data_IF_332280670672
#
_entry.id   IF_332280670672
#
_cell.length_a   1.000
_cell.length_b   1.000
_cell.length_c   1.000
_cell.angle_alpha   90.00
_cell.angle_beta   90.00
_cell.angle_gamma   90.00
#
_symmetry.space_group_name_H-M   'P 1'
#
loop_
_entity.id
_entity.type
_entity.pdbx_description
1 polymer ?
#
# COMPACT_ATOMS: atom_id res chain seq x y z
N UNK A 1 50.63 41.37 -48.89
CA UNK A 1 50.73 40.80 -48.11
C UNK A 1 49.55 40.62 -47.50
N UNK A 2 49.29 39.25 -47.40
CA UNK A 2 48.37 37.60 -47.23
C UNK A 2 48.38 36.99 -46.04
N UNK A 3 47.83 37.17 -45.16
CA UNK A 3 47.59 36.09 -43.97
C UNK A 3 46.51 35.23 -44.81
N UNK A 4 46.88 34.18 -44.78
CA UNK A 4 46.15 32.96 -45.02
C UNK A 4 45.34 32.76 -43.67
N UNK A 5 43.82 32.18 -43.77
CA UNK A 5 43.55 31.78 -42.84
C UNK A 5 43.92 30.62 -41.68
N UNK A 6 44.31 30.87 -40.52
CA UNK A 6 44.99 30.54 -39.55
C UNK A 6 44.00 29.33 -39.00
N UNK A 7 43.78 28.21 -39.35
CA UNK A 7 43.16 27.10 -38.82
C UNK A 7 43.22 27.07 -37.42
N UNK A 8 42.49 27.64 -36.57
CA UNK A 8 43.15 27.76 -34.84
C UNK A 8 42.86 26.04 -34.11
N UNK A 9 43.49 25.68 -33.55
CA UNK A 9 44.44 24.24 -33.16
C UNK A 9 43.48 24.00 -31.81
N UNK A 10 43.07 25.30 -31.40
CA UNK A 10 42.27 25.53 -30.23
C UNK A 10 40.73 25.30 -30.30
N UNK A 11 39.59 25.13 -31.41
CA UNK A 11 38.70 24.61 -31.58
C UNK A 11 38.43 22.91 -31.94
N UNK A 12 38.75 22.51 -32.26
CA UNK A 12 39.45 21.01 -32.06
C UNK A 12 39.81 20.66 -30.91
N UNK A 13 40.49 21.16 -30.29
CA UNK A 13 41.12 20.52 -28.21
C UNK A 13 39.59 20.88 -27.93
N UNK A 14 39.20 21.85 -27.94
CA UNK A 14 37.68 21.98 -27.11
C UNK A 14 36.75 20.82 -27.28
N UNK A 15 36.29 20.93 -28.50
CA UNK A 15 35.56 19.90 -28.94
C UNK A 15 35.75 18.04 -28.67
N UNK A 16 36.99 17.87 -28.63
CA UNK A 16 37.66 16.43 -27.77
C UNK A 16 37.65 16.24 -26.10
N UNK A 17 37.76 17.37 -25.49
CA UNK A 17 37.65 17.70 -24.35
C UNK A 17 35.71 17.84 -23.84
N UNK A 18 34.79 18.24 -24.93
CA UNK A 18 33.63 18.22 -24.79
C UNK A 18 33.17 16.83 -24.82
N UNK A 19 33.68 16.21 -26.02
CA UNK A 19 33.13 14.66 -26.08
C UNK A 19 33.95 13.68 -25.44
N UNK A 20 34.96 13.85 -24.32
CA UNK A 20 35.84 13.17 -23.47
C UNK A 20 34.60 13.16 -22.39
N UNK A 21 34.61 14.44 -22.03
CA UNK A 21 33.62 14.71 -20.55
C UNK A 21 31.87 14.31 -20.70
N UNK A 22 31.21 14.35 -22.53
CA UNK A 22 29.68 13.63 -22.30
C UNK A 22 30.37 12.28 -22.46
N UNK A 23 30.96 11.33 -22.81
CA UNK A 23 31.49 9.89 -22.84
C UNK A 23 32.03 9.44 -21.12
N UNK A 24 32.10 10.39 -20.72
CA UNK A 24 32.12 9.37 -19.27
C UNK A 24 31.06 9.84 -18.20
N UNK A 25 29.70 10.66 -18.49
CA UNK A 25 28.66 10.74 -18.18
C UNK A 25 28.16 9.40 -18.45
N UNK A 26 28.06 8.72 -19.00
CA UNK A 26 27.32 7.53 -19.57
C UNK A 26 27.98 6.15 -18.95
N UNK A 27 28.75 6.37 -18.51
CA UNK A 27 29.50 5.08 -17.35
C UNK A 27 28.73 5.37 -15.69
N UNK A 28 28.33 6.45 -15.68
CA UNK A 28 27.65 6.24 -14.00
C UNK A 28 26.70 6.23 -14.15
N UNK A 29 25.86 5.10 -14.74
CA UNK A 29 24.45 4.53 -14.92
C UNK A 29 24.55 2.97 -15.25
N UNK A 30 25.37 2.39 -14.52
CA UNK A 30 25.34 1.07 -14.40
C UNK A 30 24.49 0.72 -12.71
N UNK A 31 23.28 0.66 -13.32
CA UNK A 31 22.46 0.43 -12.40
C UNK A 31 22.83 -0.65 -11.38
N UNK A 32 23.20 -0.46 -10.23
CA UNK A 32 23.36 -1.32 -8.71
C UNK A 32 22.41 -2.62 -9.50
N UNK A 33 22.79 -3.51 -9.84
CA UNK A 33 21.77 -4.58 -9.60
C UNK A 33 21.45 -5.06 -8.28
N UNK A 34 19.80 -4.61 -8.52
CA UNK A 34 18.88 -4.63 -7.14
C UNK A 34 19.75 -6.18 -6.69
N UNK A 35 20.07 -5.81 -5.44
CA UNK A 35 19.91 -6.92 -4.60
C UNK A 35 18.70 -8.01 -4.43
N UNK A 36 18.99 -9.13 -4.98
CA UNK A 36 17.77 -10.08 -5.12
C UNK A 36 16.37 -9.71 -4.06
N UNK A 37 15.54 -10.35 -4.29
CA UNK A 37 14.14 -10.37 -3.54
C UNK A 37 14.39 -11.08 -1.70
N UNK A 38 14.69 -10.41 -0.99
CA UNK A 38 15.20 -11.12 -0.08
C UNK A 38 15.36 -12.72 0.51
N UNK A 39 16.08 -13.06 0.46
CA UNK A 39 16.10 -14.73 0.99
C UNK A 39 16.01 -14.30 2.63
N UNK A 40 15.02 -13.87 3.71
CA UNK A 40 15.07 -13.86 4.48
C UNK A 40 13.11 -14.34 4.95
N UNK A 41 13.01 -15.32 5.82
CA UNK A 41 12.19 -15.85 6.10
C UNK A 41 10.74 -14.75 6.50
N UNK A 42 9.48 -14.94 6.30
CA UNK A 42 8.63 -13.83 6.54
C UNK A 42 8.27 -14.11 8.03
N UNK A 43 8.78 -12.97 8.69
CA UNK A 43 7.79 -12.92 10.13
C UNK A 43 6.62 -13.04 10.22
N UNK A 44 5.96 -12.21 9.22
CA UNK A 44 4.23 -12.23 9.61
C UNK A 44 3.50 -13.32 9.35
N UNK A 45 3.22 -13.73 10.21
CA UNK A 45 1.85 -14.80 9.91
C UNK A 45 1.03 -15.01 8.95
N UNK A 46 0.77 -16.17 8.31
CA UNK A 46 -0.02 -16.23 7.52
C UNK A 46 -1.69 -16.09 7.33
N UNK A 47 -1.67 -16.05 9.09
CA UNK A 47 -3.49 -15.22 9.30
C UNK A 47 -3.18 -14.60 10.38
N UNK A 48 -3.23 -13.10 9.66
CA UNK A 48 -3.50 -12.03 11.22
C UNK A 48 -4.74 -11.89 11.73
N UNK A 49 -4.64 -11.90 13.34
CA UNK A 49 -5.70 -11.70 13.75
C UNK A 49 -5.73 -10.26 14.61
N UNK A 50 -6.86 -9.49 14.61
CA UNK A 50 -7.19 -8.24 15.02
C UNK A 50 -6.60 -8.71 16.81
N UNK A 51 -6.13 -8.05 17.83
CA UNK A 51 -6.21 -8.36 19.04
C UNK A 51 -7.74 -7.30 19.63
N UNK A 52 -8.48 -8.33 20.11
CA UNK A 52 -10.08 -7.57 20.05
C UNK A 52 -10.17 -7.80 21.56
N UNK A 53 -9.38 -8.28 22.77
CA UNK A 53 -9.07 -8.52 23.98
C UNK A 53 -9.64 -6.74 24.45
N UNK A 54 -9.17 -5.92 24.12
CA UNK A 54 -9.63 -4.54 25.05
C UNK A 54 -11.19 -4.35 24.63
N UNK A 55 -11.84 -4.90 23.26
CA UNK A 55 -12.95 -4.40 23.32
C UNK A 55 -14.13 -4.58 24.00
N UNK A 56 -15.02 -3.74 24.53
CA UNK A 56 -16.18 -3.49 25.41
C UNK A 56 -17.22 -4.28 24.75
N UNK A 57 -17.25 -4.88 23.28
CA UNK A 57 -18.09 -6.07 22.36
C UNK A 57 -17.22 -6.96 21.72
N UNK A 58 -18.11 -7.38 21.78
CA UNK A 58 -17.81 -9.40 20.34
C UNK A 58 -18.74 -9.00 19.18
N UNK A 59 -17.96 -8.87 17.97
CA UNK A 59 -17.82 -8.68 16.61
C UNK A 59 -18.21 -9.77 16.15
N UNK A 60 -19.22 -10.35 15.58
CA UNK A 60 -19.52 -11.05 14.80
C UNK A 60 -20.16 -11.14 13.53
N UNK A 61 -19.30 -11.56 12.34
CA UNK A 61 -19.91 -11.28 10.68
C UNK A 61 -20.31 -12.44 10.43
N UNK A 62 -22.16 -12.86 10.02
CA UNK A 62 -22.70 -13.79 9.85
C UNK A 62 -23.21 -13.39 8.35
N UNK A 63 -23.52 -14.37 7.49
CA UNK A 63 -23.85 -14.42 6.09
C UNK A 63 -25.62 -15.24 6.56
N UNK A 64 -26.79 -14.82 6.53
CA UNK A 64 -27.95 -14.91 7.41
C UNK A 64 -28.48 -15.04 5.85
N UNK A 65 -29.09 -16.58 5.77
CA UNK A 65 -29.82 -17.11 4.27
C UNK A 65 -31.35 -16.31 4.38
N UNK A 66 -31.68 -16.09 3.06
CA UNK A 66 -32.79 -15.32 3.01
C UNK A 66 -34.22 -16.29 2.47
N UNK A 67 -35.38 -16.23 2.88
CA UNK A 67 -36.46 -17.18 1.81
C UNK A 67 -36.07 -17.75 0.21
N UNK A 68 -35.32 -16.50 -0.26
CA UNK A 68 -34.58 -16.66 -1.75
C UNK A 68 -33.75 -17.15 -2.09
N UNK A 69 -33.07 -17.66 -0.93
CA UNK A 69 -31.31 -18.44 -1.22
C UNK A 69 -30.41 -17.61 -0.95
N UNK A 70 -31.28 -16.15 -1.30
CA UNK A 70 -29.60 -14.92 -1.05
C UNK A 70 -29.14 -15.34 0.17
N UNK A 71 -27.83 -14.63 0.45
CA UNK A 71 -27.12 -14.45 1.40
C UNK A 71 -26.98 -13.19 2.00
N UNK A 72 -27.24 -12.66 2.99
CA UNK A 72 -27.02 -11.15 3.53
C UNK A 72 -26.00 -10.80 4.85
N UNK A 73 -24.96 -10.07 4.08
CA UNK A 73 -23.94 -9.92 4.99
C UNK A 73 -24.58 -9.06 6.51
N UNK A 74 -24.20 -9.75 7.27
CA UNK A 74 -24.75 -8.78 8.54
C UNK A 74 -23.69 -9.25 9.75
N UNK A 75 -23.51 -7.45 10.31
CA UNK A 75 -22.44 -7.43 10.84
C UNK A 75 -23.05 -7.68 13.02
N UNK A 76 -23.16 -7.89 13.72
CA UNK A 76 -23.52 -7.63 15.00
C UNK A 76 -22.58 -8.08 16.03
N UNK A 77 -22.95 -6.81 16.68
CA UNK A 77 -21.94 -5.88 17.75
C UNK A 77 -22.94 -6.57 19.35
N UNK A 78 -22.10 -7.49 19.93
CA UNK A 78 -22.70 -7.77 20.96
C UNK A 78 -21.97 -7.51 22.08
N UNK A 79 -23.02 -6.41 23.06
CA UNK A 79 -22.26 -5.80 24.34
C UNK A 79 -21.36 -7.08 25.86
N UNK A 80 -20.21 -7.20 25.60
CA UNK A 80 -20.04 -8.08 26.69
C UNK A 80 -20.55 -8.16 28.45
N UNK A 81 -20.69 -8.99 28.30
CA UNK A 81 -21.83 -9.39 29.82
C UNK A 81 -23.21 -9.61 29.31
N UNK A 82 -23.59 -9.10 28.28
CA UNK A 82 -24.91 -8.96 27.69
C UNK A 82 -25.49 -10.22 27.80
N UNK A 83 -26.49 -10.52 28.71
CA UNK A 83 -27.67 -11.85 28.53
C UNK A 83 -28.99 -11.66 28.17
N UNK A 84 -29.79 -12.34 27.23
CA UNK A 84 -31.28 -11.60 26.72
C UNK A 84 -31.58 -10.05 26.60
N UNK A 85 -30.59 -9.52 25.94
CA UNK A 85 -30.43 -8.21 25.88
C UNK A 85 -31.60 -8.12 24.22
N UNK A 86 -32.29 -6.44 24.52
CA UNK A 86 -32.90 -6.51 22.83
C UNK A 86 -32.17 -5.89 21.87
N UNK A 87 -32.60 -6.35 20.55
CA UNK A 87 -31.80 -6.18 19.51
C UNK A 87 -32.22 -5.02 18.70
N UNK A 88 -31.53 -4.05 18.17
CA UNK A 88 -31.44 -3.17 17.24
C UNK A 88 -31.08 -3.16 16.32
N UNK A 89 -32.02 -3.30 15.17
CA UNK A 89 -31.33 -3.85 13.60
C UNK A 89 -31.81 -2.23 13.01
N UNK A 90 -30.33 -2.45 12.64
CA UNK A 90 -30.08 -1.58 11.17
C UNK A 90 -30.22 -2.04 9.84
N UNK A 91 -30.90 -2.04 8.31
CA UNK A 91 -30.47 -2.24 7.55
C UNK A 91 -29.80 -1.28 6.37
N UNK A 92 -29.27 -1.36 6.08
CA UNK A 92 -28.42 -0.21 5.03
C UNK A 92 -27.90 -0.85 3.62
N UNK A 93 -27.89 0.04 2.54
CA UNK A 93 -27.49 -0.30 1.11
C UNK A 93 -26.00 0.17 1.11
N UNK A 94 -25.16 0.97 2.24
CA UNK A 94 -24.02 1.44 2.05
C UNK A 94 -23.49 0.52 3.18
N UNK A 95 -22.45 -0.52 2.34
CA UNK A 95 -21.80 -1.29 3.40
C UNK A 95 -22.18 -1.27 4.96
N UNK A 96 -22.22 -2.94 5.77
CA UNK A 96 -22.33 -2.95 7.08
C UNK A 96 -21.30 -2.98 7.72
N UNK A 97 -19.75 -3.30 7.25
CA UNK A 97 -18.98 -3.16 7.37
C UNK A 97 -18.70 -1.66 8.12
N UNK A 98 -18.70 -0.92 6.95
CA UNK A 98 -18.17 0.25 7.23
C UNK A 98 -18.77 1.43 8.57
N UNK A 99 -20.35 0.88 8.05
CA UNK A 99 -21.15 1.70 9.29
C UNK A 99 -20.92 1.36 10.50
N UNK A 100 -20.49 0.13 10.74
CA UNK A 100 -19.88 -0.44 12.23
C UNK A 100 -18.38 -0.48 12.34
N UNK A 101 -17.30 0.65 11.64
CA UNK A 101 -16.24 0.42 11.54
C UNK A 101 -15.76 2.39 11.66
N UNK A 102 -16.63 3.06 11.71
CA UNK A 102 -16.52 4.54 10.75
C UNK A 102 -15.80 5.33 12.37
N UNK A 103 -15.11 4.55 13.50
CA UNK A 103 -14.47 4.82 14.52
C UNK A 103 -13.58 3.25 15.04
N UNK A 104 -12.66 3.23 14.24
CA UNK A 104 -12.17 1.89 15.13
C UNK A 104 -11.84 2.44 16.46
N UNK A 105 -12.80 1.86 17.21
CA UNK A 105 -12.79 1.82 18.95
C UNK A 105 -13.11 0.73 19.70
N UNK A 106 -12.88 0.42 20.54
CA UNK A 106 -12.73 -0.66 21.67
C UNK A 106 -13.88 -0.51 22.19
N UNK A 107 -15.08 0.64 21.92
CA UNK A 107 -15.88 1.09 22.73
C UNK A 107 -17.16 1.47 21.47
N UNK A 108 -18.27 0.66 22.15
CA UNK A 108 -19.99 1.25 21.60
C UNK A 108 -20.19 2.17 21.19
#
# INVERSE_FOLDING_TARGET
MTPALRRSPCLLLNHAIVALLLAASARAQIASPQSAPATLPSETPAHFKVATASWDYERREVMIPMRDGARLHTVILVPQGAKSAPILLTRTPYSASELTSHAESSHL
#
